data_IF_291579841140
#
_entry.id   IF_291579841140
#
_cell.length_a   1.000
_cell.length_b   1.000
_cell.length_c   1.000
_cell.angle_alpha   90.00
_cell.angle_beta   90.00
_cell.angle_gamma   90.00
#
_symmetry.space_group_name_H-M   'P 1'
#
loop_
_entity.id
_entity.type
_entity.pdbx_description
1 polymer ?
#
# COMPACT_ATOMS: atom_id res chain seq x y z
N UNK A 1 13.50 13.57 19.54
CA UNK A 1 12.90 12.18 19.50
C UNK A 1 13.33 11.33 18.07
N UNK A 2 14.38 10.91 17.67
CA UNK A 2 14.69 10.39 16.70
C UNK A 2 15.31 9.30 16.69
N UNK A 3 16.19 8.91 17.93
CA UNK A 3 17.33 8.32 18.34
C UNK A 3 16.37 6.46 18.47
N UNK A 4 15.56 7.00 18.67
CA UNK A 4 14.47 5.47 19.46
C UNK A 4 14.56 4.79 18.03
N UNK A 5 13.83 5.27 16.54
CA UNK A 5 13.66 4.59 15.43
C UNK A 5 14.59 4.66 14.96
N UNK A 6 15.27 5.12 14.91
CA UNK A 6 16.65 4.08 14.25
C UNK A 6 17.71 3.64 14.77
N UNK A 7 17.41 3.12 16.27
CA UNK A 7 17.92 1.96 16.30
C UNK A 7 16.54 0.90 16.58
N UNK A 8 15.38 0.58 16.60
CA UNK A 8 14.34 0.50 16.20
C UNK A 8 14.82 -0.78 14.67
N UNK A 9 15.15 0.50 13.75
CA UNK A 9 15.05 0.05 12.59
C UNK A 9 16.27 -0.74 12.22
N UNK A 10 17.66 -0.34 12.88
CA UNK A 10 19.02 -1.29 13.02
C UNK A 10 18.35 -2.94 13.74
N UNK A 11 18.02 -2.64 14.45
CA UNK A 11 17.46 -4.02 15.38
C UNK A 11 16.83 -4.97 14.04
N UNK A 12 15.98 -4.30 13.68
CA UNK A 12 15.00 -5.05 12.64
C UNK A 12 16.01 -5.85 11.78
N UNK A 13 16.69 -4.76 11.05
CA UNK A 13 18.03 -5.40 9.61
C UNK A 13 18.63 -6.30 10.11
N UNK A 14 19.69 -6.33 11.30
CA UNK A 14 20.61 -7.29 12.12
C UNK A 14 19.54 -8.67 12.48
N UNK A 15 18.49 -8.65 12.97
CA UNK A 15 17.81 -9.06 13.18
C UNK A 15 17.46 -10.26 12.15
N UNK A 16 17.33 -9.64 10.62
CA UNK A 16 16.54 -10.49 9.72
C UNK A 16 18.03 -11.69 9.06
N UNK A 17 19.03 -10.81 9.16
CA UNK A 17 20.57 -11.27 9.07
C UNK A 17 21.02 -12.44 10.03
N UNK A 18 20.65 -12.45 11.28
CA UNK A 18 20.54 -13.23 12.11
C UNK A 18 19.32 -14.60 12.39
N UNK A 19 18.38 -14.46 11.66
CA UNK A 19 17.89 -15.24 11.49
C UNK A 19 18.18 -15.99 10.30
N UNK A 20 18.40 -15.35 9.23
CA UNK A 20 19.00 -15.90 8.00
C UNK A 20 20.24 -16.61 8.39
N UNK A 21 21.33 -16.65 8.82
CA UNK A 21 22.33 -17.26 8.76
C UNK A 21 22.16 -18.01 9.84
N UNK A 22 21.39 -18.08 11.28
CA UNK A 22 21.06 -19.84 12.03
C UNK A 22 20.08 -20.71 11.26
N UNK A 23 18.99 -20.15 10.07
CA UNK A 23 18.27 -20.88 9.46
C UNK A 23 19.11 -22.08 8.31
N UNK A 24 20.21 -21.19 8.04
CA UNK A 24 21.40 -21.76 7.06
C UNK A 24 22.46 -22.92 7.93
N UNK A 25 22.29 -22.61 9.11
CA UNK A 25 23.30 -23.73 10.42
C UNK A 25 22.65 -24.76 10.76
N UNK A 26 20.97 -24.81 10.51
CA UNK A 26 20.50 -25.73 11.63
C UNK A 26 19.85 -26.84 10.60
N UNK A 27 19.55 -26.66 9.05
CA UNK A 27 19.30 -27.74 8.55
C UNK A 27 18.10 -28.81 8.60
N UNK A 28 17.32 -27.57 8.93
CA UNK A 28 15.89 -27.96 9.54
C UNK A 28 14.72 -28.01 8.55
N UNK A 29 14.32 -29.24 8.49
CA UNK A 29 13.12 -29.91 7.54
C UNK A 29 11.66 -28.94 7.91
N UNK A 30 10.59 -28.36 6.95
CA UNK A 30 10.00 -27.89 6.97
C UNK A 30 9.26 -27.79 8.13
N UNK A 31 9.19 -26.59 8.81
CA UNK A 31 7.93 -26.43 9.93
C UNK A 31 6.80 -25.00 9.20
N UNK A 32 5.75 -24.62 9.71
CA UNK A 32 4.91 -23.98 8.66
C UNK A 32 4.90 -22.85 8.88
N UNK A 33 6.24 -22.28 8.90
CA UNK A 33 6.14 -20.53 8.70
C UNK A 33 5.87 -20.18 7.52
N UNK A 34 5.20 -21.06 6.34
CA UNK A 34 4.78 -20.85 5.25
C UNK A 34 2.90 -20.70 5.71
N UNK A 35 2.66 -21.69 6.46
CA UNK A 35 1.20 -21.27 7.29
C UNK A 35 1.10 -20.18 7.88
N UNK A 36 2.21 -19.43 8.66
CA UNK A 36 1.83 -18.55 9.58
C UNK A 36 2.32 -17.18 8.68
N UNK A 37 3.05 -16.92 7.68
CA UNK A 37 2.78 -16.01 6.81
C UNK A 37 2.04 -15.71 5.94
N UNK A 38 0.92 -17.15 5.71
CA UNK A 38 0.23 -17.39 4.78
C UNK A 38 -0.91 -16.79 5.43
N UNK A 39 -0.97 -17.00 7.01
CA UNK A 39 -2.01 -16.29 7.94
C UNK A 39 -1.92 -15.30 8.14
N UNK A 40 -0.29 -14.56 8.52
CA UNK A 40 -0.59 -13.42 8.28
C UNK A 40 -0.57 -12.78 6.95
N UNK A 41 -0.09 -13.05 5.71
CA UNK A 41 -0.38 -12.24 4.43
C UNK A 41 -2.51 -12.50 4.46
N UNK A 42 -2.99 -13.13 4.65
CA UNK A 42 -4.41 -12.90 4.81
C UNK A 42 -4.72 -12.31 5.32
N UNK A 43 -4.40 -12.19 6.85
CA UNK A 43 -4.87 -11.40 7.99
C UNK A 43 -4.74 -9.71 7.16
N UNK A 44 -3.47 -9.81 6.71
CA UNK A 44 -3.10 -8.25 6.11
C UNK A 44 -4.02 -7.71 5.21
N UNK A 45 -3.80 -8.84 4.18
CA UNK A 45 -4.79 -8.60 3.15
C UNK A 45 -6.36 -8.11 3.47
N UNK A 46 -6.91 -9.02 4.36
CA UNK A 46 -7.89 -8.36 5.02
C UNK A 46 -8.06 -7.23 5.75
N UNK A 47 -6.81 -6.88 6.13
CA UNK A 47 -7.21 -5.40 7.06
C UNK A 47 -7.14 -4.49 5.88
N UNK A 48 -6.58 -4.61 4.84
CA UNK A 48 -6.08 -3.99 3.94
C UNK A 48 -7.61 -3.76 3.22
N UNK A 49 -8.08 -4.89 2.69
CA UNK A 49 -9.54 -4.79 1.79
C UNK A 49 -11.12 -4.33 2.74
N UNK A 50 -10.49 -4.53 4.36
CA UNK A 50 -11.83 -3.79 4.97
C UNK A 50 -11.11 -2.25 4.68
N UNK A 51 -10.21 -2.18 5.10
CA UNK A 51 -9.95 -0.18 4.83
C UNK A 51 -10.37 0.58 3.80
N UNK A 52 -10.20 -0.09 2.33
CA UNK A 52 -10.42 -0.15 1.17
C UNK A 52 -12.04 0.18 0.86
N UNK A 53 -12.55 -0.70 1.61
CA UNK A 53 -14.00 -0.85 1.90
C UNK A 53 -14.47 0.12 2.57
N UNK A 54 -14.38 -0.17 4.06
CA UNK A 54 -14.80 1.64 4.98
C UNK A 54 -14.24 2.96 4.22
N UNK A 55 -13.15 2.99 3.42
CA UNK A 55 -12.91 4.45 2.96
C UNK A 55 -13.85 4.65 1.74
N UNK A 56 -14.08 3.79 0.65
CA UNK A 56 -15.18 3.84 -0.48
C UNK A 56 -16.37 4.03 0.21
N UNK A 57 -17.40 3.50 1.18
CA UNK A 57 -18.38 3.23 1.86
C UNK A 57 -18.73 4.71 2.58
N UNK A 58 -17.40 5.46 2.95
CA UNK A 58 -17.16 7.06 3.65
C UNK A 58 -17.41 7.67 2.54
N UNK A 59 -17.30 7.77 1.39
CA UNK A 59 -17.34 8.38 0.09
C UNK A 59 -18.37 8.69 -0.56
N UNK A 60 -18.82 7.38 -0.48
CA UNK A 60 -20.37 7.02 -1.36
C UNK A 60 -21.45 7.75 -0.04
N UNK A 61 -21.11 7.71 1.22
CA UNK A 61 -22.19 8.50 2.15
C UNK A 61 -22.44 9.80 2.10
N UNK A 62 -21.37 10.29 1.62
CA UNK A 62 -20.83 11.70 1.52
C UNK A 62 -20.98 11.94 -0.12
N UNK A 63 -21.36 11.24 -1.11
CA UNK A 63 -21.45 11.58 -1.92
C UNK A 63 -20.23 12.36 -2.99
N UNK A 64 -19.23 11.79 -2.60
CA UNK A 64 -18.11 12.30 -3.03
C UNK A 64 -17.58 11.20 -4.47
N UNK A 65 -16.37 11.77 -4.81
CA UNK A 65 -16.26 11.30 -6.63
C UNK A 65 -14.88 9.83 -5.92
N UNK A 66 -14.53 10.32 -5.19
CA UNK A 66 -13.63 9.34 -4.52
C UNK A 66 -12.14 9.59 -2.84
N UNK A 67 -11.42 9.04 -2.62
CA UNK A 67 -10.67 8.97 -1.29
C UNK A 67 -9.15 9.33 -2.10
N UNK A 68 -8.27 10.09 -1.59
CA UNK A 68 -6.78 10.19 -1.68
C UNK A 68 -6.36 10.16 -0.12
N UNK A 69 -5.51 9.09 0.04
CA UNK A 69 -5.29 8.42 1.68
C UNK A 69 -4.15 8.11 1.69
N UNK A 70 -3.54 7.66 3.10
CA UNK A 70 -2.57 6.73 3.15
C UNK A 70 -2.42 6.03 4.48
N UNK A 71 -1.43 5.83 5.57
CA UNK A 71 -1.92 4.78 6.75
C UNK A 71 -1.73 3.66 6.39
N UNK A 72 -1.94 2.97 5.30
CA UNK A 72 -1.71 1.60 5.60
C UNK A 72 -0.48 0.93 4.75
N UNK A 73 0.45 1.73 4.09
CA UNK A 73 1.51 1.45 3.17
C UNK A 73 1.66 0.74 1.94
N UNK A 74 0.45 0.92 1.46
CA UNK A 74 -0.24 -0.28 0.16
C UNK A 74 -0.24 0.87 -0.55
N UNK A 75 0.45 0.88 -1.78
CA UNK A 75 0.12 2.17 -3.15
C UNK A 75 -0.58 1.40 -3.64
N UNK A 76 -1.90 2.03 -4.20
CA UNK A 76 -2.84 1.66 -5.09
C UNK A 76 -3.52 2.85 -5.39
N UNK A 77 -4.02 2.53 -6.21
CA UNK A 77 -4.69 3.77 -7.76
C UNK A 77 -5.85 2.84 -8.35
N UNK A 78 -6.72 2.64 -7.97
CA UNK A 78 -8.00 2.06 -8.28
C UNK A 78 -9.22 2.17 -8.23
N UNK A 79 -10.16 2.20 -9.33
CA UNK A 79 -11.47 2.73 -9.44
C UNK A 79 -12.64 1.43 -9.18
N UNK A 80 -13.38 1.78 -8.22
CA UNK A 80 -14.48 0.26 -7.62
C UNK A 80 -15.91 1.31 -7.46
N UNK A 81 -16.45 0.46 -8.28
CA UNK A 81 -18.35 1.07 -8.38
C UNK A 81 -18.21 2.50 -8.57
N UNK A 82 -17.77 2.89 -9.85
CA UNK A 82 -17.57 4.43 -10.11
C UNK A 82 -16.68 5.36 -9.06
N UNK A 83 -16.14 5.22 -8.11
CA UNK A 83 -15.57 5.90 -6.65
C UNK A 83 -13.75 5.12 -7.09
N UNK A 84 -13.41 6.21 -6.92
CA UNK A 84 -11.97 6.21 -6.72
C UNK A 84 -11.01 6.05 -5.73
N UNK A 85 -10.01 5.25 -5.47
CA UNK A 85 -9.29 4.73 -4.55
C UNK A 85 -7.91 5.05 -4.50
N UNK A 86 -7.42 6.21 -3.66
CA UNK A 86 -6.15 6.42 -4.66
C UNK A 86 -5.25 6.44 -2.87
N UNK A 87 -4.10 5.58 -2.66
CA UNK A 87 -3.12 5.31 -1.45
C UNK A 87 -1.70 5.82 -2.16
N UNK A 88 -1.49 6.54 -1.43
CA UNK A 88 0.26 6.91 -2.28
C UNK A 88 1.22 5.95 -1.74
N UNK A 89 1.09 5.12 -0.72
CA UNK A 89 2.06 3.53 -0.18
C UNK A 89 2.91 4.52 1.19
N UNK A 90 3.86 4.16 0.71
CA UNK A 90 5.16 5.33 1.55
C UNK A 90 6.06 4.59 1.01
N UNK A 91 7.68 5.81 2.00
CA UNK A 91 8.95 5.63 1.08
C UNK A 91 9.74 4.28 1.56
N UNK A 92 9.44 3.45 1.41
CA UNK A 92 10.18 2.28 2.72
C UNK A 92 9.82 1.51 2.07
N UNK A 93 8.82 0.61 1.32
CA UNK A 93 8.25 -0.88 0.72
C UNK A 93 8.55 -0.32 -0.26
N UNK A 94 6.84 0.45 -0.81
CA UNK A 94 6.49 0.74 -2.19
C UNK A 94 6.83 1.98 -2.72
N UNK A 95 7.86 2.82 -2.14
CA UNK A 95 8.42 3.89 -2.73
C UNK A 95 8.00 4.44 -3.78
N UNK A 96 6.45 5.00 -3.96
CA UNK A 96 5.53 5.25 -4.82
C UNK A 96 4.85 6.92 -4.56
N UNK A 97 4.68 7.54 -5.04
CA UNK A 97 3.96 8.92 -5.29
C UNK A 97 2.78 9.12 -5.86
N UNK A 98 1.17 9.68 -5.94
CA UNK A 98 0.96 10.13 -6.34
C UNK A 98 0.81 11.03 -7.04
N UNK A 99 0.26 11.88 -8.22
CA UNK A 99 0.39 12.70 -9.06
C UNK A 99 -1.05 13.06 -9.75
N UNK A 100 -1.24 14.01 -10.01
CA UNK A 100 -2.43 14.47 -10.66
C UNK A 100 -1.65 15.45 -11.93
N UNK A 101 -2.16 15.23 -13.25
CA UNK A 101 -2.04 16.39 -14.31
C UNK A 101 -2.81 17.34 -14.46
N UNK A 102 -3.07 17.88 -15.45
CA UNK A 102 -3.55 19.43 -15.77
C UNK A 102 -5.12 19.16 -16.20
N UNK A 103 -5.33 17.68 -16.48
CA UNK A 103 -6.41 17.29 -17.57
C UNK A 103 -6.93 16.18 -15.89
N UNK A 104 -6.87 16.45 -14.58
CA UNK A 104 -7.30 15.17 -13.83
C UNK A 104 -6.97 14.01 -13.81
N UNK A 105 -5.96 13.58 -14.69
CA UNK A 105 -5.90 12.19 -14.94
C UNK A 105 -4.88 12.29 -13.73
N UNK A 106 -5.02 11.18 -12.98
CA UNK A 106 -4.42 10.45 -11.81
C UNK A 106 -3.12 9.82 -12.19
N UNK A 107 -2.20 9.28 -11.38
CA UNK A 107 -1.31 8.70 -11.31
C UNK A 107 -0.51 7.98 -10.26
N UNK A 108 -0.45 6.77 -10.14
CA UNK A 108 0.50 6.09 -9.04
C UNK A 108 1.82 5.76 -9.90
N UNK A 109 3.21 6.99 -9.23
CA UNK A 109 4.24 6.87 -10.17
C UNK A 109 5.07 6.10 -9.01
N UNK A 110 6.18 5.52 -9.83
CA UNK A 110 7.37 4.82 -8.49
C UNK A 110 8.81 6.01 -8.52
N UNK A 111 9.66 5.48 -7.37
CA UNK A 111 10.37 6.22 -6.99
C UNK A 111 11.50 6.83 -8.44
N UNK A 112 11.45 6.43 -9.58
CA UNK A 112 12.19 6.60 -10.87
C UNK A 112 10.81 7.50 -11.99
N UNK A 113 9.96 7.68 -11.53
CA UNK A 113 8.74 8.56 -12.24
C UNK A 113 8.25 7.59 -13.26
N UNK A 114 7.71 6.66 -13.14
CA UNK A 114 7.51 5.53 -13.70
C UNK A 114 6.25 5.78 -13.52
N UNK A 115 4.72 5.23 -14.01
CA UNK A 115 3.80 5.33 -14.34
C UNK A 115 3.44 3.72 -13.60
N UNK A 116 2.78 3.32 -12.31
CA UNK A 116 2.46 2.06 -12.05
C UNK A 116 0.99 1.74 -12.59
N UNK A 117 0.31 3.22 -12.40
CA UNK A 117 -1.36 3.14 -12.75
C UNK A 117 -1.45 4.67 -12.99
N UNK A 118 -2.69 4.72 -13.42
CA UNK A 118 -3.41 5.64 -14.16
C UNK A 118 -4.77 5.39 -13.86
N UNK A 119 -5.36 6.38 -13.63
CA UNK A 119 -6.70 6.65 -13.72
C UNK A 119 -7.03 7.90 -15.19
N UNK A 120 -7.76 7.91 -15.94
CA UNK A 120 -7.93 8.94 -16.84
C UNK A 120 -8.63 10.32 -16.37
N UNK A 121 -8.19 11.43 -16.04
CA UNK A 121 -9.21 12.54 -15.68
C UNK A 121 -10.42 12.47 -16.16
N UNK A 122 -11.13 12.08 -15.41
CA UNK A 122 -12.93 12.70 -15.68
C UNK A 122 -13.13 13.58 -16.89
N UNK A 123 -13.33 13.29 -17.98
CA UNK A 123 -13.78 14.78 -18.50
C UNK A 123 -14.77 14.86 -17.73
N UNK A 124 -15.21 16.19 -17.10
CA UNK A 124 -16.18 16.65 -16.24
C UNK A 124 -17.28 16.49 -17.28
N UNK A 125 -18.18 15.87 -16.67
CA UNK A 125 -19.49 15.18 -17.63
C UNK A 125 -20.40 16.44 -17.81
N UNK A 126 -20.41 17.07 -19.32
CA UNK A 126 -21.46 17.31 -19.61
C UNK A 126 -23.11 16.53 -19.39
N UNK A 127 -22.85 16.94 -18.19
CA UNK A 127 -24.15 16.51 -17.87
C UNK A 127 -25.17 17.74 -18.17
N UNK A 128 -25.91 17.62 -19.17
CA UNK A 128 -27.00 18.30 -20.11
C UNK A 128 -27.81 19.60 -19.71
#
# INVERSE_FOLDING_TARGET
QEKFGDWLYYRILTGNQALNAVRRLLGMRYWSLSEFLKKRSGAAERYIERFVQAGLDDVRRRGLDGIVCGHIHRAALIERDGLVYANDGDWVESLTALAEDHDGALRLLDHNGQTLAELPGARMSQAA
#
